data_IF_546253981889
#
_entry.id   IF_546253981889
#
_cell.length_a   1.000
_cell.length_b   1.000
_cell.length_c   1.000
_cell.angle_alpha   90.00
_cell.angle_beta   90.00
_cell.angle_gamma   90.00
#
_symmetry.space_group_name_H-M   'P 1'
#
loop_
_entity.id
_entity.type
_entity.pdbx_description
1 polymer ?
#
# COMPACT_ATOMS: atom_id res chain seq x y z
N UNK A 1 -1.25 7.37 19.25
CA UNK A 1 -1.50 7.40 18.11
C UNK A 1 -2.99 7.57 17.67
N UNK A 2 -3.38 8.76 17.13
CA UNK A 2 -4.66 8.93 16.70
C UNK A 2 -5.11 7.94 16.04
N UNK A 3 -5.79 6.93 15.82
CA UNK A 3 -6.38 6.22 14.92
C UNK A 3 -7.67 6.82 14.74
N UNK A 4 -8.37 7.32 13.58
CA UNK A 4 -9.25 7.78 13.05
C UNK A 4 -10.60 7.23 13.25
N UNK A 5 -11.28 7.36 13.91
CA UNK A 5 -12.26 6.06 14.57
C UNK A 5 -13.19 5.64 13.26
N UNK A 6 -12.92 6.35 11.58
CA UNK A 6 -13.87 5.38 11.13
C UNK A 6 -12.51 4.44 10.39
N UNK A 7 -11.38 4.57 10.61
CA UNK A 7 -10.38 3.49 10.33
C UNK A 7 -10.36 2.50 10.95
N UNK A 8 -10.94 2.48 12.29
CA UNK A 8 -10.72 1.60 12.76
C UNK A 8 -11.99 0.38 13.03
N UNK A 9 -13.48 1.21 12.70
CA UNK A 9 -14.33 0.55 12.11
C UNK A 9 -13.90 -0.55 11.15
N UNK A 10 -13.33 0.43 10.16
CA UNK A 10 -13.00 -0.59 8.88
C UNK A 10 -11.99 -1.93 8.97
N UNK A 11 -10.40 -1.53 9.67
CA UNK A 11 -9.78 -2.53 10.17
C UNK A 11 -11.04 -4.16 10.54
N UNK A 12 -11.99 -3.41 11.23
CA UNK A 12 -12.39 -4.25 12.17
C UNK A 12 -13.48 -5.40 11.33
N UNK A 13 -14.06 -4.78 9.97
CA UNK A 13 -14.86 -5.17 9.05
C UNK A 13 -13.80 -5.57 7.55
N UNK A 14 -12.50 -5.58 7.49
CA UNK A 14 -11.74 -5.24 6.42
C UNK A 14 -11.60 -6.76 5.98
N UNK A 15 -11.89 -7.80 6.84
CA UNK A 15 -11.45 -9.07 6.30
C UNK A 15 -12.72 -10.06 5.93
N UNK A 16 -13.97 -9.52 6.07
CA UNK A 16 -15.22 -9.81 5.10
C UNK A 16 -15.39 -9.21 3.49
N UNK A 17 -13.99 -8.06 3.34
CA UNK A 17 -14.06 -7.43 2.27
C UNK A 17 -13.54 -8.32 1.09
N UNK A 18 -13.94 -8.41 -0.36
CA UNK A 18 -13.52 -9.63 -1.07
C UNK A 18 -12.11 -9.06 -2.19
N UNK A 19 -10.99 -9.55 -1.65
CA UNK A 19 -10.34 -9.57 -2.65
C UNK A 19 -9.83 -10.44 -3.41
N UNK A 20 -8.89 -9.71 -4.58
CA UNK A 20 -8.89 -10.95 -5.66
C UNK A 20 -7.54 -11.95 -5.12
N UNK A 21 -6.87 -11.40 -4.10
CA UNK A 21 -5.69 -12.40 -3.26
C UNK A 21 -5.59 -12.29 -2.06
N UNK A 22 -5.02 -13.06 -1.96
CA UNK A 22 -4.42 -13.17 -0.08
C UNK A 22 -3.69 -11.89 0.01
N UNK A 23 -4.77 -11.30 1.22
CA UNK A 23 -4.00 -9.93 1.64
C UNK A 23 -2.87 -9.93 2.35
N UNK A 24 -1.40 -9.49 2.08
CA UNK A 24 -0.29 -9.53 2.73
C UNK A 24 -0.46 -8.82 4.36
N UNK A 25 -0.88 -7.20 4.33
CA UNK A 25 -1.05 -6.51 4.83
C UNK A 25 -2.30 -5.09 4.66
N UNK A 26 -2.33 -4.67 5.18
CA UNK A 26 -3.27 -3.15 4.63
C UNK A 26 -2.44 -2.48 5.25
N UNK A 27 -2.40 -1.10 4.68
CA UNK A 27 -1.59 0.09 4.76
C UNK A 27 -2.60 1.55 5.60
N UNK A 28 -2.21 2.22 5.93
CA UNK A 28 -2.84 3.49 6.60
C UNK A 28 -1.32 4.15 6.64
N UNK A 29 -2.05 5.75 6.22
CA UNK A 29 -0.82 6.90 6.06
C UNK A 29 -0.11 6.66 5.03
N UNK A 30 -0.51 6.19 3.47
CA UNK A 30 0.01 5.37 2.17
C UNK A 30 0.73 6.72 1.73
N UNK A 31 1.78 6.73 1.47
CA UNK A 31 2.51 7.57 0.09
C UNK A 31 3.62 6.68 -0.57
N UNK A 32 3.80 7.04 -1.89
CA UNK A 32 4.71 6.31 -2.85
C UNK A 32 5.87 7.15 -2.52
N UNK A 33 6.71 6.66 -2.74
CA UNK A 33 8.37 7.08 -3.41
C UNK A 33 9.44 6.62 -3.70
N UNK A 34 9.80 6.99 -5.17
CA UNK A 34 9.95 5.87 -6.29
C UNK A 34 9.51 4.92 -6.33
N UNK A 35 10.47 3.44 -6.24
CA UNK A 35 9.03 2.54 -6.66
C UNK A 35 8.20 1.66 -5.66
N UNK A 36 8.66 2.14 -4.25
CA UNK A 36 7.88 1.58 -3.40
C UNK A 36 6.84 2.14 -2.61
N UNK A 37 5.90 1.81 -1.96
CA UNK A 37 5.08 2.34 -0.78
C UNK A 37 5.84 2.62 0.05
N UNK A 38 5.74 3.39 0.96
CA UNK A 38 5.75 3.55 2.44
C UNK A 38 4.25 3.93 3.15
N UNK A 39 4.21 3.04 4.52
CA UNK A 39 2.79 3.18 5.25
C UNK A 39 3.23 2.64 6.41
N UNK A 40 1.78 2.77 7.22
CA UNK A 40 1.45 1.99 8.12
C UNK A 40 0.99 0.85 8.02
N UNK A 41 1.12 -0.39 8.65
CA UNK A 41 1.06 -1.37 8.47
C UNK A 41 0.15 -2.66 9.68
N UNK A 42 -0.88 -3.16 9.02
CA UNK A 42 -1.93 -3.72 9.88
C UNK A 42 -1.88 -4.77 9.13
N UNK A 43 -2.51 -5.88 9.86
CA UNK A 43 -2.91 -7.04 9.76
C UNK A 43 -1.82 -8.00 9.04
N UNK A 44 -0.73 -7.65 9.37
CA UNK A 44 0.50 -8.43 8.27
C UNK A 44 0.55 -9.83 8.51
N UNK A 45 0.72 -10.25 7.49
CA UNK A 45 0.82 -12.21 7.40
C UNK A 45 2.16 -12.23 8.25
N UNK A 46 3.12 -11.90 8.51
CA UNK A 46 4.31 -12.53 8.99
C UNK A 46 4.18 -11.14 10.38
N UNK A 47 2.86 -11.34 10.81
CA UNK A 47 2.96 -10.32 12.71
C UNK A 47 4.21 -10.21 13.76
N UNK A 48 5.12 -11.63 13.12
CA UNK A 48 6.21 -11.29 13.95
C UNK A 48 7.47 -10.37 13.68
N UNK A 49 7.24 -9.88 12.65
CA UNK A 49 8.34 -9.30 11.95
C UNK A 49 7.54 -7.96 11.87
N UNK A 50 6.61 -7.83 11.95
CA UNK A 50 5.80 -6.46 11.35
C UNK A 50 4.30 -6.30 12.14
N UNK A 51 4.49 -5.87 13.45
CA UNK A 51 3.62 -5.54 14.22
C UNK A 51 2.52 -4.69 13.93
N UNK A 52 1.39 -4.29 14.34
CA UNK A 52 0.06 -3.91 14.03
C UNK A 52 0.50 -2.45 14.12
N UNK A 53 0.35 -1.21 13.49
CA UNK A 53 1.18 0.33 13.79
C UNK A 53 2.75 0.37 13.50
N UNK A 54 3.65 -0.84 12.80
CA UNK A 54 4.70 -0.55 12.34
C UNK A 54 4.57 0.24 11.03
N UNK A 55 5.77 0.86 10.99
CA UNK A 55 6.00 1.67 9.84
C UNK A 55 6.96 0.61 8.76
N UNK A 56 6.53 0.37 7.78
CA UNK A 56 6.89 -0.49 6.39
C UNK A 56 7.52 0.46 5.49
N UNK A 57 8.25 -0.01 5.02
CA UNK A 57 8.32 0.01 2.86
C UNK A 57 8.11 -0.91 2.37
N UNK A 58 7.44 -1.09 1.14
CA UNK A 58 7.42 -2.24 -0.13
C UNK A 58 8.28 -2.46 -0.45
N UNK A 59 9.16 -3.67 -0.81
CA UNK A 59 9.62 -3.88 -2.28
C UNK A 59 8.64 -3.21 -3.02
N UNK A 60 9.83 -3.00 -4.61
CA UNK A 60 9.18 -2.39 -5.23
C UNK A 60 7.87 -2.72 -6.35
N UNK A 61 7.15 -1.63 -6.22
CA UNK A 61 5.51 -1.92 -6.57
C UNK A 61 5.65 -2.14 -8.21
N UNK A 62 4.66 -3.71 -8.84
CA UNK A 62 5.03 -3.76 -10.28
C UNK A 62 3.61 -3.38 -10.64
N UNK A 63 2.73 -3.29 -10.09
CA UNK A 63 1.40 -3.22 -10.60
C UNK A 63 0.60 -2.38 -9.52
N UNK A 64 -0.06 -1.32 -10.02
CA UNK A 64 -1.14 -1.05 -8.90
C UNK A 64 -2.51 -1.11 -9.41
N UNK A 65 -3.96 -1.49 -8.82
CA UNK A 65 -4.97 -1.28 -9.28
C UNK A 65 -6.22 -0.92 -8.63
N UNK A 66 -7.08 -0.79 -8.54
CA UNK A 66 -8.40 -0.78 -8.29
C UNK A 66 -9.09 -1.36 -7.57
N UNK A 67 -9.84 -2.56 -6.28
CA UNK A 67 -10.41 -2.99 -5.82
C UNK A 67 -11.52 -2.52 -5.36
N UNK A 68 -12.58 -2.37 -5.42
CA UNK A 68 -13.83 -1.96 -4.78
C UNK A 68 -13.13 -0.09 -4.72
N UNK A 69 -13.14 0.16 -3.25
CA UNK A 69 -13.00 1.60 -2.94
C UNK A 69 -11.09 1.66 -2.73
N UNK A 70 -10.73 0.52 -2.49
CA UNK A 70 -9.34 0.54 -2.05
C UNK A 70 -8.41 0.70 -3.70
N UNK A 71 -6.99 1.03 -3.37
CA UNK A 71 -5.81 0.88 -4.30
C UNK A 71 -5.51 -0.59 -3.50
N UNK A 72 -4.74 -1.09 -4.33
CA UNK A 72 -3.95 -2.38 -4.16
C UNK A 72 -2.76 -2.04 -5.01
N UNK A 73 -1.81 -3.09 -4.08
CA UNK A 73 -0.63 -2.75 -4.63
C UNK A 73 0.08 -4.49 -4.82
N UNK A 74 0.44 -4.60 -6.09
CA UNK A 74 1.45 -5.97 -6.25
C UNK A 74 3.14 -5.42 -6.06
N UNK A 75 3.42 -5.92 -5.47
CA UNK A 75 5.21 -5.82 -5.07
C UNK A 75 6.11 -6.64 -5.83
N UNK A 76 7.06 -6.71 -5.97
CA UNK A 76 8.02 -7.79 -6.75
C UNK A 76 8.26 -8.88 -5.83
N UNK A 77 8.31 -8.40 -4.50
CA UNK A 77 8.63 -9.84 -3.52
C UNK A 77 7.77 -10.58 -3.82
N UNK A 78 6.09 -10.55 -4.24
CA UNK A 78 4.78 -11.17 -4.92
C UNK A 78 3.84 -10.56 -3.49
N UNK A 79 4.36 -9.56 -2.61
CA UNK A 79 2.94 -9.16 -1.87
C UNK A 79 2.04 -8.25 -1.84
N UNK A 80 1.15 -9.21 -1.44
CA UNK A 80 -0.22 -7.74 -2.24
C UNK A 80 -0.50 -6.46 -0.83
N UNK A 81 -0.54 -5.47 -1.11
CA UNK A 81 -0.55 -5.14 -0.15
C UNK A 81 -2.36 -3.95 -0.50
N UNK A 82 -2.79 -3.79 0.22
CA UNK A 82 -4.31 -3.15 0.39
C UNK A 82 -4.43 -1.32 1.36
N UNK A 83 -4.29 -0.56 0.25
CA UNK A 83 -4.57 0.87 1.06
C UNK A 83 -5.74 1.43 1.77
N UNK A 84 -5.88 1.55 3.30
CA UNK A 84 -6.71 1.73 3.74
C UNK A 84 -7.19 3.62 3.34
N UNK A 85 -5.62 4.22 3.50
CA UNK A 85 -5.57 6.05 3.48
C UNK A 85 -4.43 5.92 3.06
N UNK A 86 -4.51 7.54 2.77
CA UNK A 86 -3.66 8.28 2.26
C UNK A 86 -2.60 9.15 3.35
N UNK A 87 -1.30 9.59 3.01
CA UNK A 87 -1.08 10.41 4.18
C UNK A 87 -1.45 11.42 3.73
N UNK A 88 -1.95 12.19 4.46
CA UNK A 88 -2.76 13.65 4.37
C UNK A 88 -2.00 14.54 3.82
N UNK A 89 -0.56 14.94 4.06
CA UNK A 89 -0.04 15.70 3.09
C UNK A 89 0.80 15.30 1.71
N UNK A 90 0.55 14.15 1.37
CA UNK A 90 1.93 13.64 0.41
C UNK A 90 0.89 12.12 -0.58
N UNK A 91 0.28 11.99 0.05
CA UNK A 91 -0.15 10.45 0.02
C UNK A 91 -1.10 9.92 -1.57
N UNK A 92 -2.18 11.28 -1.54
CA UNK A 92 -2.80 11.36 -2.77
C UNK A 92 -1.71 11.33 -3.87
N UNK A 93 -1.16 12.97 -4.24
CA UNK A 93 -0.54 13.23 -5.09
C UNK A 93 1.01 12.13 -5.54
N UNK A 94 0.95 11.74 -4.41
CA UNK A 94 2.74 10.49 -4.73
C UNK A 94 2.01 9.60 -5.71
N UNK A 95 0.64 9.12 -5.50
CA UNK A 95 0.17 8.00 -6.15
C UNK A 95 -0.12 9.03 -7.29
N UNK A 96 -0.63 9.66 -8.07
CA UNK A 96 -0.76 9.83 -8.85
C UNK A 96 0.46 10.48 -9.76
N UNK A 97 1.59 10.89 -8.94
CA UNK A 97 2.92 11.02 -9.40
C UNK A 97 3.68 9.40 -10.11
N UNK A 98 3.10 8.40 -9.55
CA UNK A 98 3.29 7.42 -9.65
C UNK A 98 2.65 7.01 -11.14
N UNK A 99 1.69 6.76 -11.10
CA UNK A 99 0.74 6.71 -12.52
C UNK A 99 0.99 7.38 -13.37
N UNK A 100 1.48 8.87 -13.03
CA UNK A 100 1.53 9.43 -14.70
C UNK A 100 3.28 8.87 -15.22
N UNK A 101 3.64 8.63 -13.93
CA UNK A 101 5.01 8.16 -14.86
C UNK A 101 5.35 6.69 -15.01
N UNK A 102 4.26 5.83 -14.84
CA UNK A 102 4.40 4.24 -15.16
C UNK A 102 3.74 4.96 -16.43
N UNK A 103 2.61 5.74 -16.87
CA UNK A 103 2.20 6.10 -18.12
C UNK A 103 2.86 6.80 -19.05
N UNK A 104 3.90 6.94 -18.90
CA UNK A 104 4.48 7.94 -19.39
C UNK A 104 6.29 7.53 -20.06
N UNK A 105 6.15 5.79 -19.64
CA UNK A 105 7.29 5.35 -19.30
C UNK A 105 8.65 6.38 -18.66
N UNK A 106 8.65 6.96 -17.85
CA UNK A 106 9.55 7.74 -17.68
C UNK A 106 10.38 7.24 -16.60
N UNK A 107 9.76 5.62 -16.25
CA UNK A 107 10.86 5.09 -15.23
C UNK A 107 12.16 4.26 -15.82
N UNK A 108 12.83 3.82 -15.64
CA UNK A 108 14.06 3.26 -15.68
C UNK A 108 13.24 1.93 -15.06
N UNK A 109 13.96 0.13 -15.95
CA UNK A 109 13.14 -0.44 -15.70
C UNK A 109 13.27 -1.16 -13.91
N UNK A 110 12.00 -1.95 -13.56
CA UNK A 110 12.44 -2.36 -12.23
C UNK A 110 13.42 -2.91 -11.24
N UNK A 111 14.16 -3.58 -12.18
CA UNK A 111 15.58 -4.03 -11.70
C UNK A 111 16.80 -2.97 -12.18
N UNK A 112 16.57 -1.52 -12.44
CA UNK A 112 17.14 -0.53 -12.69
C UNK A 112 17.34 0.08 -11.08
N UNK A 113 16.84 -0.61 -9.86
CA UNK A 113 16.69 0.44 -8.38
C UNK A 113 17.65 -0.53 -7.81
N UNK A 114 18.60 -1.16 -7.86
CA UNK A 114 19.95 -1.31 -7.34
C UNK A 114 20.73 -0.51 -6.92
#
# INVERSE_FOLDING_TARGET
MYTHPILQKLLEQIDDLPFSRPVTGYLTDTYIRGSCAYGISHKHVQADRFSDGDSIHTSAIVQVEREGPFWVLHTLSGSFYVILSFNILKGAQSLDDYLHRLLTMEYPEPWQLH
#
